data_IF_071351209006
#
_entry.id   IF_071351209006
#
_cell.length_a   1.000
_cell.length_b   1.000
_cell.length_c   1.000
_cell.angle_alpha   90.00
_cell.angle_beta   90.00
_cell.angle_gamma   90.00
#
_symmetry.space_group_name_H-M   'P 1'
#
loop_
_entity.id
_entity.type
_entity.pdbx_description
1 polymer ?
#
# COMPACT_ATOMS: atom_id res chain seq x y z
N UNK A 1 1.14 4.99 13.26
CA UNK A 1 1.13 3.46 13.59
C UNK A 1 2.63 3.11 12.57
N UNK A 2 3.49 1.97 13.35
CA UNK A 2 4.42 1.54 12.91
C UNK A 2 3.55 -0.06 12.22
N UNK A 3 3.93 -0.38 11.10
CA UNK A 3 3.33 -1.47 10.19
C UNK A 3 3.73 -2.60 11.08
N UNK A 4 2.99 -3.41 10.69
CA UNK A 4 3.66 -5.39 11.53
C UNK A 4 4.62 -5.41 11.14
N UNK A 5 5.66 -5.96 12.34
CA UNK A 5 7.31 -6.62 12.42
C UNK A 5 7.48 -7.65 11.86
N UNK A 6 6.15 -8.29 11.97
CA UNK A 6 6.84 -9.73 10.97
C UNK A 6 6.45 -9.52 9.88
N UNK A 7 6.57 -8.19 8.67
CA UNK A 7 6.43 -8.28 7.27
C UNK A 7 7.84 -7.47 7.13
N UNK A 8 8.38 -6.86 8.64
CA UNK A 8 9.99 -6.44 8.16
C UNK A 8 11.10 -7.05 7.27
N UNK A 9 11.65 -6.20 6.08
CA UNK A 9 12.64 -6.42 5.79
C UNK A 9 11.83 -6.05 4.03
N UNK A 10 13.28 -6.22 3.13
CA UNK A 10 12.62 -6.20 1.84
C UNK A 10 11.93 -7.46 1.24
N UNK A 11 11.20 -6.92 0.15
CA UNK A 11 10.42 -8.13 -0.37
C UNK A 11 10.46 -7.79 -1.74
N UNK A 12 10.17 -8.55 -2.75
CA UNK A 12 10.23 -8.71 -3.97
C UNK A 12 8.26 -9.00 -4.55
N UNK A 13 7.60 -7.86 -5.06
CA UNK A 13 6.54 -8.17 -5.44
C UNK A 13 6.69 -8.84 -7.00
N UNK A 14 6.29 -10.52 -6.79
CA UNK A 14 6.51 -11.45 -8.17
C UNK A 14 5.52 -10.63 -9.21
N UNK A 15 4.71 -9.74 -9.48
CA UNK A 15 4.29 -9.33 -10.51
C UNK A 15 4.92 -8.57 -11.37
N UNK A 16 5.04 -6.92 -10.27
CA UNK A 16 5.90 -6.23 -10.71
C UNK A 16 7.52 -5.83 -10.90
N UNK A 17 8.07 -6.74 -10.28
CA UNK A 17 9.47 -6.98 -9.87
C UNK A 17 9.85 -5.70 -9.14
N UNK A 18 8.88 -5.43 -8.52
CA UNK A 18 9.57 -4.27 -7.69
C UNK A 18 9.86 -4.39 -6.39
N UNK A 19 11.14 -3.67 -5.86
CA UNK A 19 11.47 -4.31 -4.29
C UNK A 19 10.21 -3.17 -3.48
N UNK A 20 9.87 -3.74 -2.14
CA UNK A 20 8.76 -3.17 -1.06
C UNK A 20 9.51 -3.54 -0.31
N UNK A 21 9.93 -2.40 0.72
CA UNK A 21 10.24 -2.08 2.23
C UNK A 21 9.63 -1.76 3.58
N UNK A 22 9.45 -3.12 4.08
CA UNK A 22 8.31 -2.90 5.25
C UNK A 22 9.37 -2.64 6.34
N UNK A 23 9.65 -1.30 7.36
CA UNK A 23 10.37 -0.76 8.27
C UNK A 23 8.70 -0.42 9.12
N UNK A 24 9.76 0.07 10.67
CA UNK A 24 9.02 0.46 11.79
C UNK A 24 8.54 1.95 10.99
N UNK A 25 8.99 2.80 9.98
CA UNK A 25 8.62 3.97 9.53
C UNK A 25 7.57 3.77 8.87
N UNK A 26 6.97 2.50 8.22
CA UNK A 26 6.23 2.58 7.09
C UNK A 26 6.40 1.50 6.19
N UNK A 27 6.39 1.94 4.71
CA UNK A 27 6.54 1.27 3.56
C UNK A 27 7.18 1.92 2.25
N UNK A 28 7.47 1.29 1.91
CA UNK A 28 8.29 1.71 0.11
C UNK A 28 8.07 1.11 -0.46
N UNK A 29 7.49 1.43 -2.05
CA UNK A 29 7.57 0.74 -3.31
C UNK A 29 6.28 1.17 -3.32
N UNK A 30 5.44 -0.19 -4.60
CA UNK A 30 3.81 0.27 -4.66
C UNK A 30 3.77 1.47 -5.98
N UNK A 31 4.47 1.82 -6.24
CA UNK A 31 4.88 3.26 -6.68
C UNK A 31 3.27 3.28 -7.79
N UNK A 32 2.71 5.01 -7.18
CA UNK A 32 1.15 5.00 -7.66
C UNK A 32 1.77 6.34 -8.37
N UNK A 33 1.29 6.34 -9.97
CA UNK A 33 1.70 7.66 -10.14
C UNK A 33 0.11 8.52 -10.49
N UNK A 34 0.37 9.93 -9.59
CA UNK A 34 -0.95 10.64 -9.88
C UNK A 34 -0.53 11.73 -10.20
N UNK A 35 -0.87 11.90 -11.69
CA UNK A 35 -0.50 13.40 -12.69
C UNK A 35 1.20 12.97 -12.87
N UNK A 36 1.46 14.44 -12.16
CA UNK A 36 2.72 14.65 -12.55
C UNK A 36 4.11 14.05 -10.95
N UNK A 37 3.03 13.32 -9.98
CA UNK A 37 3.44 13.03 -8.89
C UNK A 37 3.67 11.36 -8.48
N UNK A 38 4.59 10.76 -7.75
CA UNK A 38 4.97 9.54 -7.82
C UNK A 38 4.38 9.36 -6.31
N UNK A 39 3.52 8.49 -5.45
CA UNK A 39 3.38 8.22 -4.41
C UNK A 39 4.14 6.77 -4.37
N UNK A 40 5.20 6.63 -3.41
CA UNK A 40 5.98 5.38 -3.15
C UNK A 40 6.50 5.32 -1.95
N UNK A 41 5.91 5.84 -0.64
CA UNK A 41 6.05 6.24 0.69
C UNK A 41 5.00 5.97 1.27
N UNK A 42 4.95 5.23 2.26
CA UNK A 42 3.13 4.91 3.18
C UNK A 42 3.49 4.54 4.39
N UNK A 43 2.72 5.23 5.06
CA UNK A 43 2.62 5.42 6.39
C UNK A 43 1.35 4.10 6.76
N UNK A 44 1.60 2.98 7.84
CA UNK A 44 0.40 2.33 8.45
C UNK A 44 -0.44 3.43 9.21
N UNK A 45 -1.64 3.74 8.78
CA UNK A 45 -2.70 4.50 9.13
C UNK A 45 -3.70 3.27 10.52
N UNK A 46 -4.00 2.62 9.72
CA UNK A 46 -4.80 1.48 10.34
C UNK A 46 -4.14 0.20 10.30
N UNK A 47 -3.99 -1.20 11.03
CA UNK A 47 -3.72 -2.47 11.18
C UNK A 47 -4.87 -3.19 11.77
N UNK A 48 -5.10 -4.28 11.24
CA UNK A 48 -6.13 -5.39 11.93
C UNK A 48 -4.93 -6.58 11.80
N UNK A 49 -5.56 -7.86 12.22
CA UNK A 49 -5.34 -9.16 12.04
C UNK A 49 -4.32 -9.28 11.00
N UNK A 50 -5.04 -9.25 9.69
CA UNK A 50 -4.72 -9.68 7.83
C UNK A 50 -5.06 -7.83 7.69
N UNK A 51 -5.31 -7.37 8.24
CA UNK A 51 -5.71 -6.03 6.83
C UNK A 51 -4.71 -4.68 7.49
N UNK A 52 -3.93 -4.01 6.32
CA UNK A 52 -3.53 -3.28 6.36
C UNK A 52 -3.88 -2.02 5.68
N UNK A 53 -4.13 -0.44 6.22
CA UNK A 53 -4.60 0.48 5.42
C UNK A 53 -3.00 1.89 5.69
N UNK A 54 -2.75 1.68 4.34
CA UNK A 54 -1.59 2.72 4.26
C UNK A 54 -1.96 3.69 3.55
N UNK A 55 -1.20 5.01 4.08
CA UNK A 55 -1.47 6.56 3.44
C UNK A 55 -0.57 7.51 3.13
N UNK A 56 -0.61 7.72 2.24
CA UNK A 56 0.58 8.72 1.73
C UNK A 56 0.94 9.98 2.62
N UNK A 57 1.26 10.39 2.57
CA UNK A 57 2.01 11.55 2.87
C UNK A 57 0.93 12.86 1.88
N UNK A 58 0.59 14.14 2.23
CA UNK A 58 -0.38 14.74 1.57
C UNK A 58 0.35 15.22 0.19
N UNK A 59 -0.13 15.83 -0.98
CA UNK A 59 0.46 15.69 -2.47
C UNK A 59 -0.15 16.61 -2.87
N UNK A 60 0.35 18.04 -2.60
CA UNK A 60 -0.08 19.17 -4.04
C UNK A 60 -0.23 19.11 -5.22
N UNK A 61 -1.67 19.25 -5.82
CA UNK A 61 -1.86 19.06 -6.94
C UNK A 61 -2.70 20.59 -7.28
N UNK A 62 -2.08 21.27 -7.65
CA UNK A 62 -3.12 22.46 -8.37
C UNK A 62 -3.52 23.34 -7.33
N UNK A 63 -2.94 23.13 -6.13
CA UNK A 63 -3.30 23.79 -4.81
C UNK A 63 -4.52 23.04 -4.00
N UNK A 64 -4.18 21.53 -4.42
CA UNK A 64 -5.38 20.79 -3.33
C UNK A 64 -4.04 19.86 -2.93
N UNK A 65 -4.50 19.73 -1.64
CA UNK A 65 -3.48 18.75 -1.12
C UNK A 65 -4.69 17.07 -0.81
N UNK A 66 -4.00 16.39 -2.22
CA UNK A 66 -4.51 14.51 -1.74
C UNK A 66 -3.79 13.72 -0.81
N UNK A 67 -4.60 12.72 -0.41
CA UNK A 67 -3.87 11.51 0.43
C UNK A 67 -4.42 10.40 -0.75
N UNK A 68 -3.55 9.53 -0.81
CA UNK A 68 -3.58 8.10 -1.29
C UNK A 68 -3.63 7.14 -0.58
N UNK A 69 -4.79 6.30 -0.39
CA UNK A 69 -4.69 4.88 0.61
C UNK A 69 -4.73 3.73 -0.07
N UNK A 70 -4.07 2.58 0.46
CA UNK A 70 -4.55 1.41 -0.32
C UNK A 70 -4.19 0.26 0.94
N UNK A 71 -5.71 -0.32 0.66
CA UNK A 71 -5.81 -1.31 1.68
C UNK A 71 -5.16 -2.50 0.84
N UNK A 72 -4.54 -2.89 2.02
CA UNK A 72 -4.04 -4.47 1.60
C UNK A 72 -4.78 -5.52 2.93
N UNK A 73 -4.91 -6.99 2.32
CA UNK A 73 -5.16 -7.82 2.83
C UNK A 73 -3.62 -8.77 2.86
N UNK A 74 -3.19 -9.45 3.69
CA UNK A 74 -1.46 -10.18 4.16
C UNK A 74 -2.44 -11.47 4.61
N UNK A 75 -1.91 -12.39 3.54
CA UNK A 75 -1.58 -13.72 4.19
C UNK A 75 -0.85 -14.20 3.90
N UNK A 76 -0.01 -15.08 5.03
CA UNK A 76 1.35 -15.74 5.48
C UNK A 76 1.09 -17.09 4.57
N UNK A 77 1.90 -17.31 4.05
CA UNK A 77 2.14 -18.74 3.05
C UNK A 77 3.34 -19.34 3.77
N UNK A 78 4.42 -18.51 4.14
CA UNK A 78 5.82 -19.06 4.22
C UNK A 78 6.60 -17.97 5.34
N UNK A 79 7.68 -17.91 6.01
CA UNK A 79 8.15 -16.80 6.21
C UNK A 79 8.92 -15.82 5.15
N UNK A 80 9.12 -16.55 4.20
CA UNK A 80 9.27 -16.36 3.44
C UNK A 80 8.94 -15.28 1.81
N UNK A 81 7.17 -16.15 1.79
CA UNK A 81 6.40 -15.61 1.16
C UNK A 81 5.04 -15.37 1.90
N UNK A 82 4.56 -14.23 1.26
CA UNK A 82 3.35 -13.99 2.00
C UNK A 82 2.52 -13.74 0.35
N UNK A 83 1.30 -13.73 0.55
CA UNK A 83 0.14 -13.41 -0.89
C UNK A 83 -0.32 -11.73 -0.11
N UNK A 84 -0.57 -10.76 -1.01
CA UNK A 84 -1.07 -9.67 -0.73
C UNK A 84 -2.08 -8.77 -1.41
N UNK A 85 -3.21 -8.60 -1.16
CA UNK A 85 -4.55 -8.33 -1.45
C UNK A 85 -4.88 -7.13 -1.82
N UNK A 86 -4.56 -6.72 -3.09
CA UNK A 86 -5.22 -5.06 -3.01
C UNK A 86 -6.31 -4.67 -3.33
N UNK A 87 -7.72 -4.15 -2.25
CA UNK A 87 -8.18 -4.67 -1.63
C UNK A 87 -9.22 -3.23 -2.43
N UNK A 88 -8.51 -2.12 -2.45
CA UNK A 88 -9.25 -0.62 -3.11
C UNK A 88 -9.97 -0.88 -4.98
N UNK A 89 -10.74 -0.50 -4.96
CA UNK A 89 -10.98 -0.21 -6.51
C UNK A 89 -9.64 0.35 -7.37
N UNK A 90 -10.04 0.47 -8.71
CA UNK A 90 -8.98 1.01 -9.30
C UNK A 90 -9.62 2.38 -9.84
N UNK A 91 -8.15 3.21 -9.44
CA UNK A 91 -8.16 4.83 -9.42
C UNK A 91 -7.50 5.32 -11.26
N UNK A 92 -8.89 5.68 -12.12
CA UNK A 92 -7.69 5.31 -13.29
C UNK A 92 -7.28 6.93 -13.11
N UNK A 93 -7.01 8.07 -12.56
CA UNK A 93 -6.71 9.14 -12.22
C UNK A 93 -5.18 8.86 -11.51
N UNK A 94 -5.03 6.88 -11.19
CA UNK A 94 -3.69 7.37 -10.01
C UNK A 94 -3.32 6.00 -11.02
N UNK A 95 -2.64 6.16 -12.21
CA UNK A 95 -2.51 5.06 -13.06
C UNK A 95 -3.06 3.44 -13.34
N UNK A 96 -4.95 3.53 -12.92
CA UNK A 96 -5.17 2.39 -12.76
C UNK A 96 -4.45 1.75 -11.69
N UNK A 97 -3.84 2.31 -10.84
CA UNK A 97 -3.71 1.36 -9.69
C UNK A 97 -4.80 1.14 -8.69
N UNK A 98 -4.60 0.44 -7.18
CA UNK A 98 -5.59 -0.14 -6.77
C UNK A 98 -5.49 1.00 -5.35
N UNK A 99 -6.17 1.88 -5.48
CA UNK A 99 -5.88 2.85 -4.28
C UNK A 99 -7.05 3.62 -4.01
N UNK A 100 -7.65 4.41 -3.02
CA UNK A 100 -8.10 5.34 -2.76
C UNK A 100 -7.71 6.83 -2.76
N UNK A 101 -8.20 7.40 -3.56
CA UNK A 101 -7.17 9.36 -3.41
C UNK A 101 -8.38 10.12 -2.86
N UNK A 102 -8.32 10.81 -1.70
CA UNK A 102 -9.31 12.01 -1.43
C UNK A 102 -8.30 13.00 -0.77
N UNK A 103 -9.32 14.44 -1.19
CA UNK A 103 -8.92 15.33 -0.25
C UNK A 103 -8.69 15.31 0.90
N UNK A 104 -7.54 15.93 1.23
CA UNK A 104 -6.86 15.78 2.79
C UNK A 104 -8.29 15.97 3.75
N UNK A 105 -8.96 16.74 3.60
CA UNK A 105 -10.22 17.13 4.72
C UNK A 105 -11.17 16.46 4.52
N UNK A 106 -11.39 15.23 3.56
CA UNK A 106 -12.47 14.58 3.31
C UNK A 106 -11.87 13.06 3.86
N UNK A 107 -10.55 13.06 4.56
CA UNK A 107 -9.81 11.99 4.81
C UNK A 107 -10.34 11.18 6.01
N UNK A 108 -11.36 11.74 7.07
CA UNK A 108 -11.38 11.16 7.78
C UNK A 108 -13.11 10.33 8.03
N UNK A 109 -13.41 9.82 6.70
CA UNK A 109 -14.18 8.63 6.72
C UNK A 109 -13.91 7.57 6.14
N UNK A 110 -12.74 7.32 5.91
CA UNK A 110 -12.11 5.92 5.68
C UNK A 110 -11.65 5.07 6.37
N UNK A 111 -12.61 3.43 6.42
CA UNK A 111 -12.54 2.49 7.01
C UNK A 111 -11.92 1.65 6.13
N UNK A 112 -11.61 0.51 6.32
CA UNK A 112 -10.33 -1.09 6.32
C UNK A 112 -11.77 -1.33 4.96
N UNK A 113 -11.07 -1.82 3.83
CA UNK A 113 -12.02 -1.94 2.75
C UNK A 113 -12.28 -3.30 2.19
N UNK A 114 -13.13 -3.88 1.51
CA UNK A 114 -13.70 -4.83 1.19
C UNK A 114 -12.81 -5.57 0.31
N UNK A 115 -12.85 -7.10 0.78
CA UNK A 115 -11.88 -7.89 0.14
C UNK A 115 -11.96 -8.18 -1.15
N UNK A 116 -12.43 -8.05 -2.67
CA UNK A 116 -12.78 -7.81 -3.50
C UNK A 116 -11.42 -7.29 -4.40
N UNK A 117 -10.06 -7.64 -3.94
CA UNK A 117 -9.04 -7.19 -4.67
C UNK A 117 -7.95 -7.66 -5.57
N UNK A 118 -7.24 -7.18 -5.97
CA UNK A 118 -5.99 -8.22 -6.95
C UNK A 118 -5.44 -8.67 -5.89
N UNK A 119 -5.00 -10.59 -5.72
CA UNK A 119 -3.91 -10.73 -5.03
C UNK A 119 -2.43 -10.48 -5.92
N UNK A 120 -1.81 -10.55 -5.35
CA UNK A 120 -0.26 -11.06 -5.97
C UNK A 120 0.51 -11.39 -4.76
N UNK A 121 1.62 -12.04 -5.38
CA UNK A 121 3.13 -12.70 -4.03
C UNK A 121 3.93 -11.52 -3.58
N UNK A 122 4.26 -11.36 -2.72
CA UNK A 122 5.76 -10.49 -2.68
C UNK A 122 6.22 -12.51 -1.82
N UNK A 123 7.50 -11.85 -2.26
CA UNK A 123 8.90 -13.07 -1.67
C UNK A 123 9.94 -12.27 -1.52
N UNK A 124 10.64 -12.88 -0.05
CA UNK A 124 11.60 -12.20 0.73
C UNK A 124 12.92 -11.96 -0.16
N UNK A 125 13.23 -10.81 -0.24
CA UNK A 125 14.51 -10.91 -0.71
C UNK A 125 15.89 -11.76 0.34
N UNK A 126 16.78 -12.84 -0.23
CA UNK A 126 17.24 -13.18 0.51
C UNK A 126 17.33 -14.69 0.78
N UNK A 127 15.94 -15.06 0.81
CA UNK A 127 15.70 -16.36 0.81
C UNK A 127 16.09 -16.93 -0.08
N UNK A 128 16.80 -18.46 0.42
CA UNK A 128 17.28 -18.99 -0.89
C UNK A 128 16.30 -20.52 -0.65
#
# INVERSE_FOLDING_TARGET
LACKSSLYGEWTDDKTQQTVTFSSSGVTGWDVSLFSHTVNTWKCAEESTDQILLSSSPVDIYSLYFVVHRCITVTKETDCKYQITFNNPVEPNAGNERVTVLLKNDDATLSMCSSDGETRTITKNGCA
#
